data_IF_070492856062
#
_entry.id   IF_070492856062
#
_cell.length_a   1.000
_cell.length_b   1.000
_cell.length_c   1.000
_cell.angle_alpha   90.00
_cell.angle_beta   90.00
_cell.angle_gamma   90.00
#
_symmetry.space_group_name_H-M   'P 1'
#
loop_
_entity.id
_entity.type
_entity.pdbx_description
1 polymer ?
#
# COMPACT_ATOMS: atom_id res chain seq x y z
N UNK A 1 59.79 4.79 -39.60
CA UNK A 1 59.02 3.44 -38.23
C UNK A 1 58.31 4.57 -37.77
N UNK A 2 57.26 4.45 -37.65
CA UNK A 2 56.00 5.41 -37.18
C UNK A 2 56.08 5.87 -36.55
N UNK A 3 55.74 7.32 -37.03
CA UNK A 3 55.74 8.80 -36.62
C UNK A 3 54.13 8.53 -35.37
N UNK A 4 53.89 8.79 -34.13
CA UNK A 4 52.65 8.81 -33.45
C UNK A 4 52.00 10.34 -34.22
N UNK A 5 50.70 9.73 -34.36
CA UNK A 5 49.77 10.38 -34.68
C UNK A 5 48.73 10.93 -33.29
N UNK A 6 49.46 11.41 -32.18
CA UNK A 6 48.31 12.16 -31.51
C UNK A 6 47.25 13.14 -32.11
N UNK A 7 46.38 12.27 -32.03
CA UNK A 7 44.88 13.31 -32.89
C UNK A 7 44.73 14.56 -31.83
N UNK A 8 44.37 15.70 -31.55
CA UNK A 8 44.71 16.50 -30.62
C UNK A 8 43.16 16.27 -29.81
N UNK A 9 42.33 16.08 -30.93
CA UNK A 9 40.70 15.76 -30.35
C UNK A 9 40.38 14.14 -29.76
N UNK A 10 41.09 13.80 -29.66
CA UNK A 10 40.80 12.38 -28.56
C UNK A 10 40.98 12.66 -27.13
N UNK A 11 42.19 13.58 -26.98
CA UNK A 11 42.48 14.12 -25.61
C UNK A 11 41.27 14.82 -25.03
N UNK A 12 40.85 15.80 -25.71
CA UNK A 12 39.99 16.89 -25.24
C UNK A 12 38.37 15.93 -24.86
N UNK A 13 38.02 14.48 -25.80
CA UNK A 13 37.41 14.32 -25.65
C UNK A 13 36.95 13.62 -24.33
N UNK A 14 38.63 12.77 -23.89
CA UNK A 14 38.27 11.97 -22.96
C UNK A 14 38.52 13.18 -21.41
N UNK A 15 38.87 13.90 -21.76
CA UNK A 15 38.73 15.48 -20.52
C UNK A 15 37.28 15.46 -20.21
N UNK A 16 36.27 15.98 -21.53
CA UNK A 16 34.87 16.29 -21.31
C UNK A 16 34.36 15.16 -20.85
N UNK A 17 34.47 13.76 -21.09
CA UNK A 17 33.94 12.86 -20.21
C UNK A 17 34.11 12.32 -19.42
N UNK A 18 35.51 12.67 -18.44
CA UNK A 18 35.68 12.40 -17.05
C UNK A 18 35.31 14.13 -15.91
N UNK A 19 35.02 14.94 -16.89
CA UNK A 19 34.73 16.16 -16.24
C UNK A 19 33.23 15.93 -16.34
N UNK A 20 32.53 15.03 -16.85
CA UNK A 20 31.10 14.80 -16.58
C UNK A 20 30.63 13.59 -15.65
N UNK A 21 31.65 12.72 -15.82
CA UNK A 21 31.46 11.52 -14.99
C UNK A 21 31.76 12.21 -13.73
N UNK A 22 32.83 13.07 -13.20
CA UNK A 22 32.74 13.92 -11.81
C UNK A 22 31.64 14.93 -11.44
N UNK A 23 31.05 15.54 -12.13
CA UNK A 23 30.28 16.26 -12.20
C UNK A 23 29.12 15.35 -11.94
N UNK A 24 28.66 14.66 -12.48
CA UNK A 24 27.40 13.99 -12.12
C UNK A 24 28.01 13.14 -10.90
N UNK A 25 28.95 12.75 -10.38
CA UNK A 25 29.19 12.03 -9.46
C UNK A 25 29.64 12.01 -8.33
N UNK A 26 29.81 13.84 -8.44
CA UNK A 26 29.61 15.03 -7.66
C UNK A 26 28.32 15.35 -6.98
N UNK A 27 27.02 15.64 -7.74
CA UNK A 27 25.79 15.68 -8.12
C UNK A 27 25.02 14.64 -7.22
N UNK A 28 25.62 13.62 -7.62
CA UNK A 28 24.70 12.68 -6.86
C UNK A 28 25.47 12.24 -5.52
N UNK A 29 26.86 11.99 -4.99
CA UNK A 29 27.00 12.58 -4.15
C UNK A 29 26.32 13.51 -2.98
N UNK A 30 26.43 14.58 -3.20
CA UNK A 30 25.65 15.62 -3.28
C UNK A 30 24.04 15.66 -2.61
N UNK A 31 23.47 15.11 -3.48
CA UNK A 31 21.79 14.59 -3.41
C UNK A 31 21.81 13.61 -2.23
N UNK A 32 22.90 12.53 -2.37
CA UNK A 32 22.86 11.70 -1.37
C UNK A 32 23.00 12.34 0.48
N UNK A 33 23.98 12.95 0.66
CA UNK A 33 24.35 13.97 1.17
C UNK A 33 23.27 14.79 2.14
N UNK A 34 22.72 15.47 1.17
CA UNK A 34 21.21 16.52 1.71
C UNK A 34 20.61 15.27 1.79
N UNK A 35 20.34 14.48 1.31
CA UNK A 35 18.91 13.38 1.51
C UNK A 35 19.38 12.90 3.08
N UNK A 36 21.00 12.86 3.27
CA UNK A 36 21.04 11.89 4.39
C UNK A 36 21.04 13.09 5.59
N UNK A 37 21.39 14.25 5.57
CA UNK A 37 21.01 15.32 6.66
C UNK A 37 19.39 16.05 6.89
N UNK A 38 18.42 16.02 5.71
CA UNK A 38 17.11 15.86 5.89
C UNK A 38 16.72 14.77 6.72
N UNK A 39 16.98 13.17 6.68
CA UNK A 39 16.61 11.94 7.25
C UNK A 39 17.34 12.49 8.82
N UNK A 40 18.29 12.67 9.19
CA UNK A 40 18.27 12.91 10.71
C UNK A 40 17.80 13.96 11.21
N UNK A 41 16.74 14.74 10.62
CA UNK A 41 16.20 15.71 11.09
C UNK A 41 14.67 15.10 11.36
N UNK A 42 14.41 14.04 10.72
CA UNK A 42 12.76 13.39 10.25
C UNK A 42 13.04 12.51 11.77
N UNK A 43 13.99 11.85 11.63
CA UNK A 43 14.06 10.87 12.80
C UNK A 43 13.75 10.69 14.53
N UNK A 44 14.07 12.47 14.80
CA UNK A 44 14.75 12.77 16.26
C UNK A 44 12.84 13.23 16.68
N UNK A 45 11.61 12.77 15.88
CA UNK A 45 10.81 13.74 16.43
C UNK A 45 9.22 12.87 15.88
N UNK A 46 9.23 11.44 15.64
CA UNK A 46 8.09 10.84 15.00
C UNK A 46 8.20 9.54 15.32
N UNK A 47 6.52 9.24 15.56
CA UNK A 47 6.50 7.59 15.58
C UNK A 47 7.18 6.92 14.23
N UNK A 48 7.74 5.76 14.84
CA UNK A 48 7.99 4.70 13.47
C UNK A 48 7.23 4.72 12.17
N UNK A 49 6.02 4.19 12.31
CA UNK A 49 4.89 4.11 11.70
C UNK A 49 4.82 5.76 11.13
N UNK A 50 4.75 6.90 11.53
CA UNK A 50 4.65 7.99 10.82
C UNK A 50 5.88 8.36 9.91
N UNK A 51 7.04 8.15 10.44
CA UNK A 51 8.53 8.41 9.52
C UNK A 51 8.17 7.56 8.45
N UNK A 52 7.90 6.02 8.61
CA UNK A 52 7.76 5.03 7.51
C UNK A 52 6.71 5.65 6.08
N UNK A 53 5.35 6.36 6.88
CA UNK A 53 4.23 6.73 5.78
C UNK A 53 5.08 7.98 5.35
N UNK A 54 5.73 9.13 6.06
CA UNK A 54 5.75 10.25 5.13
C UNK A 54 6.94 9.91 3.98
N UNK A 55 7.56 8.81 3.96
CA UNK A 55 8.72 8.54 3.10
C UNK A 55 7.73 8.10 1.93
N UNK A 56 7.06 7.14 2.46
CA UNK A 56 6.07 6.32 1.22
C UNK A 56 4.99 7.37 0.69
N UNK A 57 4.76 8.21 0.96
CA UNK A 57 3.82 9.57 0.15
C UNK A 57 4.48 10.05 -0.41
N UNK A 58 5.97 10.29 -1.07
CA UNK A 58 6.96 11.20 -1.15
C UNK A 58 7.37 10.16 -2.00
N UNK A 59 7.13 9.01 -2.43
CA UNK A 59 7.33 8.34 -3.27
C UNK A 59 8.70 7.76 -3.04
N UNK A 60 9.53 7.78 -2.04
CA UNK A 60 10.82 7.10 -1.21
C UNK A 60 11.18 6.04 -0.83
N UNK A 61 10.23 5.19 -1.70
CA UNK A 61 10.21 3.72 -1.71
C UNK A 61 11.42 3.18 -0.97
N UNK A 62 12.37 2.81 -1.94
CA UNK A 62 13.86 2.48 -1.22
C UNK A 62 14.35 2.92 -0.40
N UNK A 63 14.37 4.06 0.17
CA UNK A 63 15.05 4.90 1.40
C UNK A 63 14.13 4.58 2.38
N UNK A 64 12.67 3.54 2.62
CA UNK A 64 12.26 3.15 3.68
C UNK A 64 12.44 1.64 3.88
N UNK A 65 12.77 1.32 2.61
CA UNK A 65 13.10 -0.39 2.45
C UNK A 65 14.93 -0.31 2.45
N UNK A 66 15.40 0.32 2.65
CA UNK A 66 16.86 0.28 3.25
C UNK A 66 16.66 0.45 4.82
N UNK A 67 15.92 2.09 5.47
CA UNK A 67 15.54 1.90 6.94
C UNK A 67 15.09 0.80 7.83
N UNK A 68 14.03 0.32 7.39
CA UNK A 68 13.78 -0.55 7.63
C UNK A 68 14.62 -2.16 7.49
N UNK A 69 15.09 -2.27 6.44
CA UNK A 69 15.69 -3.44 6.21
C UNK A 69 17.06 -3.27 7.68
N UNK A 70 17.61 -1.97 8.04
CA UNK A 70 18.93 -2.17 8.35
C UNK A 70 18.35 -2.47 9.53
N UNK A 71 17.36 -1.80 10.10
CA UNK A 71 16.74 -1.73 11.43
C UNK A 71 16.70 -3.18 11.74
N UNK A 72 16.01 -3.95 11.03
CA UNK A 72 16.09 -5.73 10.92
C UNK A 72 17.39 -6.40 11.15
N UNK A 73 18.43 -6.47 10.32
CA UNK A 73 19.50 -6.67 10.37
C UNK A 73 20.48 -6.28 11.88
N UNK A 74 19.86 -5.13 12.27
CA UNK A 74 20.72 -4.75 13.48
C UNK A 74 21.23 -5.68 14.86
N UNK A 75 20.35 -6.63 15.23
CA UNK A 75 19.70 -8.10 15.86
C UNK A 75 19.84 -7.22 17.45
N UNK A 76 19.48 -6.17 17.50
CA UNK A 76 19.24 -5.03 18.48
C UNK A 76 17.87 -4.84 19.04
N UNK A 77 16.46 -5.19 18.07
CA UNK A 77 15.38 -4.67 18.31
C UNK A 77 14.56 -5.96 19.29
N UNK A 78 14.11 -5.63 19.73
CA UNK A 78 12.83 -6.57 20.70
C UNK A 78 11.99 -7.26 19.84
N UNK A 79 11.22 -8.15 19.89
CA UNK A 79 10.40 -8.99 19.29
C UNK A 79 9.19 -7.99 18.50
N UNK A 80 8.37 -6.90 19.58
CA UNK A 80 7.80 -6.33 19.30
C UNK A 80 8.56 -5.40 18.32
N UNK A 81 9.07 -4.69 18.35
CA UNK A 81 9.90 -3.70 17.57
C UNK A 81 10.17 -4.20 16.11
N UNK A 82 10.88 -5.48 16.11
CA UNK A 82 11.06 -6.22 15.14
C UNK A 82 10.30 -6.55 13.78
N UNK A 83 8.87 -7.17 15.03
CA UNK A 83 7.49 -7.09 13.92
C UNK A 83 6.88 -5.48 13.45
N UNK A 84 7.03 -4.47 13.98
CA UNK A 84 6.66 -3.30 13.78
C UNK A 84 7.84 -2.92 12.57
N UNK A 85 8.99 -3.01 12.03
CA UNK A 85 9.95 -2.71 11.13
C UNK A 85 9.87 -4.01 10.22
N UNK A 86 9.78 -5.06 10.41
CA UNK A 86 8.81 -6.07 9.82
C UNK A 86 7.34 -5.72 9.04
N UNK A 87 6.57 -5.35 9.39
CA UNK A 87 5.02 -4.71 8.62
C UNK A 87 5.30 -3.42 8.21
N UNK A 88 6.73 -2.15 8.43
CA UNK A 88 6.78 -1.24 7.46
C UNK A 88 7.47 -1.43 6.54
N UNK A 89 7.67 -2.51 6.34
CA UNK A 89 9.12 -3.02 5.04
C UNK A 89 8.15 -3.74 4.16
N UNK A 90 7.09 -4.87 4.70
CA UNK A 90 6.05 -5.23 3.79
C UNK A 90 5.21 -4.04 3.02
N UNK A 91 4.27 -3.34 4.10
CA UNK A 91 3.64 -1.71 3.62
C UNK A 91 4.35 -1.24 2.36
N UNK A 92 5.37 -1.34 2.90
CA UNK A 92 6.69 -0.24 1.84
C UNK A 92 6.99 -1.08 0.51
N UNK A 93 7.07 -2.43 0.11
CA UNK A 93 7.17 -3.02 -0.46
C UNK A 93 5.29 -3.42 -1.17
N UNK A 94 4.78 -3.04 -0.65
CA UNK A 94 3.34 -3.03 -1.31
C UNK A 94 2.97 -2.26 -1.69
N UNK A 95 3.11 -0.44 -1.19
CA UNK A 95 3.15 0.56 -2.09
C UNK A 95 4.29 0.75 -3.21
N UNK A 96 5.32 0.36 -3.19
CA UNK A 96 6.31 0.26 -4.01
C UNK A 96 5.43 -0.60 -5.63
N UNK A 97 5.30 -1.28 -5.21
CA UNK A 97 4.66 -2.53 -6.46
C UNK A 97 3.39 -1.75 -7.06
N UNK A 98 3.16 -0.60 -6.66
CA UNK A 98 1.61 -0.22 -7.11
C UNK A 98 2.45 1.07 -8.18
N UNK A 99 3.69 1.73 -7.95
CA UNK A 99 4.67 2.55 -9.04
C UNK A 99 5.47 2.13 -10.18
N UNK A 100 5.22 0.39 -10.34
CA UNK A 100 6.24 -0.27 -10.90
C UNK A 100 5.54 -1.04 -12.02
N UNK A 101 6.40 -1.52 -13.29
CA UNK A 101 5.97 -2.13 -14.00
C UNK A 101 5.13 -4.08 -13.05
N UNK A 102 4.26 -4.35 -13.92
CA UNK A 102 3.30 -5.58 -13.45
C UNK A 102 4.88 -6.53 -12.84
N UNK A 103 5.98 -6.82 -13.89
CA UNK A 103 7.05 -7.84 -13.77
C UNK A 103 7.39 -7.48 -11.72
N UNK A 104 8.01 -6.12 -11.69
CA UNK A 104 9.07 -5.98 -10.52
C UNK A 104 7.94 -5.92 -9.35
N UNK A 105 6.63 -5.61 -9.72
CA UNK A 105 5.47 -5.58 -8.61
C UNK A 105 5.10 -6.96 -8.24
N UNK A 106 4.86 -8.14 -9.29
CA UNK A 106 5.58 -9.28 -8.41
C UNK A 106 6.25 -9.77 -7.42
N UNK A 107 7.44 -9.34 -7.69
CA UNK A 107 8.75 -9.52 -6.87
C UNK A 107 8.31 -8.77 -5.45
N UNK A 108 7.89 -7.42 -5.75
CA UNK A 108 8.21 -6.88 -4.64
C UNK A 108 6.48 -7.26 -3.56
N UNK A 109 5.71 -7.83 -4.46
CA UNK A 109 4.75 -8.46 -3.51
C UNK A 109 5.28 -9.79 -2.86
N UNK A 110 5.94 -10.74 -3.57
CA UNK A 110 6.58 -11.61 -3.13
C UNK A 110 7.55 -11.43 -1.55
N UNK A 111 8.25 -10.38 -1.65
CA UNK A 111 9.12 -9.45 -0.97
C UNK A 111 8.55 -9.39 0.51
N UNK A 112 7.32 -8.86 0.14
CA UNK A 112 6.28 -8.18 1.08
C UNK A 112 5.75 -9.37 2.06
N UNK A 113 5.57 -10.33 1.30
CA UNK A 113 4.89 -11.80 2.19
C UNK A 113 5.75 -12.58 3.00
N UNK A 114 7.38 -12.39 2.46
CA UNK A 114 8.44 -13.10 2.79
C UNK A 114 8.54 -12.91 4.55
N UNK A 115 8.60 -11.07 4.14
CA UNK A 115 9.57 -10.07 5.55
C UNK A 115 8.42 -10.48 6.68
N UNK A 116 6.59 -11.00 6.06
CA UNK A 116 5.68 -11.10 7.45
C UNK A 116 5.87 -12.98 7.51
N UNK A 117 6.90 -13.31 7.62
CA UNK A 117 7.01 -14.68 8.48
C UNK A 117 7.69 -14.59 9.23
N UNK A 118 7.17 -14.80 10.40
CA UNK A 118 8.09 -14.88 11.90
C UNK A 118 7.02 -15.94 12.74
N UNK A 119 7.70 -16.92 13.44
CA UNK A 119 7.13 -18.34 14.30
C UNK A 119 6.80 -17.31 15.70
N UNK A 120 5.49 -16.97 16.86
CA UNK A 120 5.61 -15.99 17.79
C UNK A 120 4.18 -15.96 17.85
N UNK A 121 3.76 -15.19 18.88
CA UNK A 121 2.94 -14.90 19.75
C UNK A 121 2.01 -13.62 19.02
N UNK A 122 2.58 -13.26 17.76
CA UNK A 122 2.10 -12.10 17.31
C UNK A 122 1.69 -12.75 15.78
N UNK A 123 1.51 -13.89 15.51
CA UNK A 123 1.20 -14.35 14.21
C UNK A 123 -0.24 -14.02 13.42
N UNK A 124 -1.38 -13.81 14.71
CA UNK A 124 -2.35 -13.25 13.88
C UNK A 124 -2.52 -12.02 13.34
N UNK A 125 -1.45 -10.84 14.04
CA UNK A 125 -1.22 -9.65 13.15
C UNK A 125 -0.43 -10.09 11.81
N UNK A 126 0.43 -10.26 11.71
CA UNK A 126 1.30 -11.12 10.25
C UNK A 126 0.53 -11.18 9.27
N UNK A 127 -0.78 -12.45 9.90
CA UNK A 127 -1.54 -12.89 8.86
C UNK A 127 -2.69 -11.84 8.44
N UNK A 128 -2.78 -10.88 9.53
CA UNK A 128 -3.73 -9.42 8.96
C UNK A 128 -3.01 -8.73 8.14
N UNK A 129 -1.62 -8.27 7.80
CA UNK A 129 -0.87 -7.64 7.30
C UNK A 129 -0.72 -8.34 5.57
N UNK A 130 -0.62 -9.57 5.74
CA UNK A 130 -0.66 -10.75 4.87
C UNK A 130 -1.57 -10.26 3.75
N UNK A 131 -2.97 -10.72 4.46
CA UNK A 131 -4.20 -10.53 3.69
C UNK A 131 -4.63 -9.11 3.11
N UNK A 132 -3.84 -8.00 3.76
CA UNK A 132 -3.96 -6.69 3.53
C UNK A 132 -3.34 -6.57 1.75
N UNK A 133 -1.78 -7.04 1.98
CA UNK A 133 -0.94 -7.55 1.06
C UNK A 133 -2.11 -7.71 -0.62
N UNK A 134 -2.71 -9.04 -0.22
CA UNK A 134 -2.79 -10.24 -1.04
C UNK A 134 -4.43 -9.05 -1.69
N UNK A 135 -4.97 -8.16 -0.65
CA UNK A 135 -5.81 -7.31 -1.37
C UNK A 135 -5.50 -6.43 -2.46
N UNK A 136 -3.86 -5.74 -2.20
CA UNK A 136 -3.70 -5.16 -2.63
C UNK A 136 -3.25 -4.95 -3.95
N UNK A 137 -2.98 -6.49 -3.94
CA UNK A 137 -2.19 -6.98 -5.05
C UNK A 137 -3.45 -7.76 -6.39
N UNK A 138 -5.14 -7.78 -5.54
CA UNK A 138 -5.74 -8.30 -6.30
C UNK A 138 -6.03 -6.88 -6.83
N UNK A 139 -6.72 -5.83 -6.29
CA UNK A 139 -6.40 -4.54 -6.97
C UNK A 139 -5.60 -4.01 -8.00
N UNK A 140 -4.21 -4.19 -7.84
CA UNK A 140 -3.52 -4.18 -8.98
C UNK A 140 -3.90 -4.82 -10.24
N UNK A 141 -3.66 -6.35 -10.36
CA UNK A 141 -4.33 -7.29 -11.00
C UNK A 141 -5.89 -6.32 -11.84
N UNK A 142 -6.43 -6.47 -10.77
CA UNK A 142 -8.12 -5.96 -11.01
C UNK A 142 -7.91 -4.74 -12.64
N UNK A 143 -6.92 -4.11 -12.25
CA UNK A 143 -6.88 -2.97 -13.39
C UNK A 143 -6.38 -3.14 -14.42
N UNK A 144 -5.56 -4.45 -14.56
CA UNK A 144 -5.21 -5.09 -15.74
C UNK A 144 -5.92 -5.84 -15.97
N UNK A 145 -6.90 -6.05 -15.93
CA UNK A 145 -8.21 -7.29 -16.27
C UNK A 145 -8.54 -6.38 -17.81
N UNK A 146 -8.53 -4.96 -17.69
CA UNK A 146 -9.13 -4.49 -18.89
C UNK A 146 -8.25 -4.91 -20.09
N UNK A 147 -7.31 -5.40 -20.14
CA UNK A 147 -6.49 -5.80 -21.17
C UNK A 147 -6.06 -6.85 -21.83
N UNK A 148 -7.52 -8.55 -20.86
CA UNK A 148 -7.41 -9.54 -21.40
C UNK A 148 -8.76 -10.26 -21.48
N UNK A 149 -8.71 -11.36 -22.28
CA UNK A 149 -10.00 -11.50 -22.66
C UNK A 149 -10.76 -12.62 -21.41
N UNK A 150 -12.02 -12.88 -21.37
CA UNK A 150 -12.86 -13.36 -20.12
C UNK A 150 -12.03 -14.75 -19.94
N UNK A 151 -12.05 -15.70 -20.83
CA UNK A 151 -11.54 -16.89 -21.02
C UNK A 151 -10.19 -16.96 -20.61
N UNK A 152 -8.85 -16.18 -20.27
CA UNK A 152 -7.45 -15.92 -20.09
C UNK A 152 -7.43 -16.54 -18.67
N UNK A 153 -6.35 -17.59 -18.41
CA UNK A 153 -6.08 -18.02 -17.35
C UNK A 153 -6.30 -17.30 -16.41
N UNK A 154 -5.42 -16.01 -16.54
CA UNK A 154 -4.75 -15.10 -15.82
C UNK A 154 -5.91 -14.38 -14.93
N UNK A 155 -7.55 -14.29 -15.78
CA UNK A 155 -8.78 -13.82 -15.59
C UNK A 155 -9.54 -14.73 -14.26
N UNK A 156 -9.33 -16.12 -14.58
CA UNK A 156 -9.41 -17.16 -13.34
C UNK A 156 -8.62 -17.09 -12.33
N UNK A 157 -7.52 -17.19 -12.39
CA UNK A 157 -6.82 -17.42 -11.04
C UNK A 157 -6.90 -15.96 -10.35
N UNK A 158 -6.88 -14.40 -10.67
CA UNK A 158 -7.51 -13.25 -10.31
C UNK A 158 -8.58 -13.55 -9.77
N UNK A 159 -10.05 -14.57 -10.21
CA UNK A 159 -11.31 -14.19 -9.66
C UNK A 159 -11.04 -15.44 -8.27
N UNK A 160 -10.26 -16.74 -8.36
CA UNK A 160 -10.23 -17.38 -6.99
C UNK A 160 -9.45 -16.86 -6.07
N UNK A 161 -8.41 -15.69 -6.63
CA UNK A 161 -7.68 -15.00 -5.45
C UNK A 161 -8.33 -13.95 -4.59
N UNK A 162 -9.40 -13.16 -5.41
CA UNK A 162 -10.57 -12.20 -4.60
C UNK A 162 -11.15 -12.70 -3.97
N UNK A 163 -11.80 -13.98 -4.57
CA UNK A 163 -13.10 -14.76 -3.43
C UNK A 163 -12.21 -15.32 -2.42
N UNK A 164 -11.39 -16.22 -2.13
CA UNK A 164 -10.44 -15.93 -1.10
C UNK A 164 -9.84 -15.31 -0.45
N UNK A 165 -9.30 -14.07 -0.92
CA UNK A 165 -9.07 -13.25 0.16
C UNK A 165 -9.95 -12.63 1.33
N UNK A 166 -11.63 -12.09 0.19
CA UNK A 166 -12.39 -12.19 0.86
C UNK A 166 -13.66 -13.19 1.85
N UNK A 167 -13.33 -14.27 1.34
CA UNK A 167 -13.24 -15.33 2.68
C UNK A 167 -12.27 -15.15 3.83
N UNK A 168 -11.34 -14.91 3.78
CA UNK A 168 -10.20 -15.18 4.87
C UNK A 168 -10.38 -14.02 5.49
N UNK A 169 -10.61 -13.07 4.91
CA UNK A 169 -10.84 -11.67 5.88
C UNK A 169 -12.24 -11.88 6.53
N UNK A 170 -13.13 -12.22 6.14
CA UNK A 170 -14.69 -12.65 6.96
C UNK A 170 -14.43 -13.55 7.86
N UNK A 171 -13.61 -14.57 7.84
CA UNK A 171 -13.41 -15.35 9.03
C UNK A 171 -12.19 -14.94 10.08
N UNK A 172 -11.12 -14.08 9.62
CA UNK A 172 -10.70 -13.34 10.61
C UNK A 172 -10.97 -12.24 11.21
N UNK A 173 -11.87 -11.49 10.42
CA UNK A 173 -12.81 -10.49 11.58
C UNK A 173 -13.42 -11.04 12.48
N UNK A 174 -14.22 -12.43 12.51
CA UNK A 174 -15.55 -13.07 13.16
C UNK A 174 -14.11 -13.60 14.56
N UNK A 175 -13.01 -14.03 14.34
CA UNK A 175 -12.51 -14.60 15.36
C UNK A 175 -11.64 -13.16 15.89
N UNK A 176 -11.65 -11.73 15.38
CA UNK A 176 -10.66 -10.69 16.13
C UNK A 176 -12.18 -9.75 16.56
N UNK A 177 -13.46 -10.00 16.78
CA UNK A 177 -14.64 -9.80 17.73
C UNK A 177 -14.70 -10.23 18.77
N UNK A 178 -14.76 -11.91 18.62
CA UNK A 178 -14.90 -12.52 19.64
C UNK A 178 -14.17 -12.45 21.19
N UNK A 179 -12.48 -12.44 20.84
CA UNK A 179 -11.78 -12.58 21.81
C UNK A 179 -10.41 -11.51 22.27
N UNK A 180 -10.22 -11.05 20.93
CA UNK A 180 -8.73 -9.99 21.29
C UNK A 180 -8.43 -8.21 21.69
N UNK A 181 -9.70 -7.93 21.18
CA UNK A 181 -9.54 -6.46 20.62
C UNK A 181 -9.79 -5.42 21.74
N UNK A 182 -10.35 -6.29 22.76
CA UNK A 182 -10.41 -5.27 24.24
C UNK A 182 -9.30 -5.09 25.17
N UNK A 183 -8.74 -6.69 25.42
CA UNK A 183 -7.38 -6.69 26.17
C UNK A 183 -6.12 -5.86 25.07
N UNK A 184 -6.17 -5.73 23.62
CA UNK A 184 -5.00 -5.64 22.90
C UNK A 184 -5.35 -4.11 22.91
N UNK A 185 -6.34 -3.32 22.94
CA UNK A 185 -6.08 -1.35 22.85
C UNK A 185 -5.53 -1.27 24.67
N UNK A 186 -5.50 -1.89 25.29
CA UNK A 186 -4.86 -1.70 26.92
C UNK A 186 -3.83 -1.49 27.00
N UNK A 187 -2.67 -2.16 25.64
CA UNK A 187 -1.53 -1.69 26.29
C UNK A 187 -0.49 -1.18 25.15
N UNK A 188 -1.13 -1.16 24.22
CA UNK A 188 -0.20 -1.20 22.41
C UNK A 188 -0.83 0.19 22.01
N UNK A 189 -0.38 1.82 21.77
CA UNK A 189 -1.29 2.51 20.98
C UNK A 189 -0.93 2.94 19.77
N UNK A 190 0.43 2.39 19.27
CA UNK A 190 0.98 2.91 18.36
C UNK A 190 1.17 2.25 16.99
N UNK A 191 0.24 0.70 16.61
CA UNK A 191 0.87 0.02 15.59
C UNK A 191 -0.80 -1.36 15.61
N UNK A 192 -1.53 -0.59 15.53
CA UNK A 192 -3.10 -1.83 15.58
C UNK A 192 -3.60 -0.88 13.65
N UNK A 193 -3.62 -2.40 13.92
CA UNK A 193 -4.33 -2.41 11.94
C UNK A 193 -5.52 -1.84 12.32
N UNK A 194 -5.83 -0.33 11.96
CA UNK A 194 -7.22 0.02 12.54
C UNK A 194 -8.39 -1.13 12.11
N UNK A 195 -9.56 -1.12 12.99
CA UNK A 195 -10.40 -2.11 12.44
C UNK A 195 -10.75 -1.29 10.98
N UNK A 196 -10.90 -0.06 10.55
CA UNK A 196 -11.16 0.61 9.52
C UNK A 196 -10.62 -0.16 8.25
N UNK A 197 -9.18 -0.39 8.49
CA UNK A 197 -8.34 -0.73 7.53
C UNK A 197 -8.82 -2.21 7.50
N UNK A 198 -9.44 -3.18 7.75
CA UNK A 198 -10.08 -4.50 7.93
C UNK A 198 -11.18 -4.24 6.80
N UNK A 199 -11.81 -3.34 7.29
CA UNK A 199 -13.55 -3.38 7.16
C UNK A 199 -13.50 -2.73 5.86
N UNK A 200 -12.42 -1.70 4.99
CA UNK A 200 -11.84 -1.13 4.11
C UNK A 200 -11.67 -1.93 2.87
N UNK A 201 -10.54 -3.12 3.34
CA UNK A 201 -9.99 -4.69 2.46
C UNK A 201 -11.35 -5.08 2.08
N UNK A 202 -12.34 -5.46 3.23
CA UNK A 202 -13.14 -6.44 3.10
C UNK A 202 -14.54 -5.43 2.03
N UNK A 203 -14.79 -4.39 2.07
CA UNK A 203 -15.28 -3.81 1.03
C UNK A 203 -14.83 -3.68 0.23
N UNK A 204 -13.35 -3.57 -0.02
CA UNK A 204 -12.56 -3.25 -1.57
C UNK A 204 -12.31 -4.80 -2.20
N UNK A 205 -12.53 -5.98 -1.68
CA UNK A 205 -12.86 -7.43 -2.07
C UNK A 205 -13.76 -7.80 -3.10
N UNK A 206 -15.07 -7.15 -1.93
CA UNK A 206 -16.52 -7.18 -2.42
C UNK A 206 -16.86 -6.34 -3.53
N UNK A 207 -16.42 -5.34 -3.49
CA UNK A 207 -16.68 -4.16 -4.36
C UNK A 207 -15.78 -4.87 -6.23
N UNK A 208 -14.71 -5.67 -5.89
CA UNK A 208 -13.98 -5.97 -6.71
C UNK A 208 -14.69 -7.21 -7.62
N UNK A 209 -15.58 -8.06 -6.53
CA UNK A 209 -16.09 -9.75 -7.22
C UNK A 209 -17.36 -8.80 -7.75
N UNK A 210 -18.15 -7.93 -7.08
CA UNK A 210 -18.77 -6.68 -7.84
C UNK A 210 -19.06 -6.60 -9.02
N UNK A 211 -18.02 -6.02 -9.47
CA UNK A 211 -17.24 -5.36 -10.95
C UNK A 211 -17.21 -6.74 -11.90
N UNK A 212 -16.86 -7.40 -11.29
CA UNK A 212 -16.97 -8.62 -12.15
C UNK A 212 -18.13 -9.21 -12.67
N UNK A 213 -19.07 -9.42 -11.41
CA UNK A 213 -20.16 -9.87 -11.42
C UNK A 213 -21.51 -9.04 -12.50
N UNK A 214 -20.70 -7.75 -13.12
CA UNK A 214 -21.51 -6.46 -13.73
C UNK A 214 -23.07 -6.94 -14.29
N UNK A 215 -22.08 -7.74 -15.44
CA UNK A 215 -23.90 -8.85 -16.12
C UNK A 215 -24.70 -9.82 -15.51
N UNK A 216 -24.45 -9.56 -14.25
CA UNK A 216 -25.13 -10.66 -13.16
C UNK A 216 -25.97 -9.76 -12.11
N UNK A 217 -26.85 -9.33 -12.26
CA UNK A 217 -27.55 -8.46 -11.05
C UNK A 217 -27.72 -8.95 -9.55
N UNK A 218 -27.86 -10.22 -9.89
CA UNK A 218 -28.40 -10.53 -8.38
C UNK A 218 -27.42 -11.40 -7.55
N UNK A 219 -26.30 -11.62 -8.60
CA UNK A 219 -24.71 -11.97 -7.82
C UNK A 219 -24.25 -10.41 -7.50
N UNK A 220 -24.41 -10.05 -8.16
CA UNK A 220 -23.47 -8.48 -8.16
C UNK A 220 -24.54 -7.57 -6.76
N UNK A 221 -25.33 -7.76 -6.68
CA UNK A 221 -25.99 -6.40 -5.85
C UNK A 221 -25.78 -7.30 -4.13
N UNK A 222 -25.72 -8.91 -4.36
CA UNK A 222 -25.32 -9.35 -3.03
C UNK A 222 -23.89 -8.93 -2.81
N UNK A 223 -22.51 -9.01 -3.40
CA UNK A 223 -21.93 -7.91 -3.20
C UNK A 223 -21.54 -6.90 -3.17
N UNK A 224 -22.69 -6.07 -3.49
CA UNK A 224 -22.62 -4.56 -3.62
C UNK A 224 -22.99 -4.89 -1.56
N UNK A 225 -24.14 -5.09 -1.73
CA UNK A 225 -24.15 -5.48 0.06
C UNK A 225 -23.87 -5.84 0.56
N UNK A 226 -23.10 -6.63 0.85
CA UNK A 226 -21.38 -6.96 1.10
C UNK A 226 -20.52 -5.49 1.35
N UNK A 227 -19.94 -5.11 0.52
CA UNK A 227 -19.30 -3.87 0.64
C UNK A 227 -19.84 -3.23 0.66
N UNK A 228 -21.08 -2.74 1.41
CA UNK A 228 -21.73 -1.25 1.92
C UNK A 228 -22.15 -1.68 3.36
N UNK A 229 -22.22 -2.87 3.89
CA UNK A 229 -22.27 -3.74 5.15
C UNK A 229 -20.92 -3.16 5.85
N UNK A 230 -19.66 -3.73 5.23
CA UNK A 230 -18.54 -3.68 5.50
C UNK A 230 -18.11 -2.17 5.96
N UNK A 231 -18.61 -1.19 4.83
CA UNK A 231 -17.82 -0.05 5.26
C UNK A 231 -18.98 1.22 6.11
N UNK A 232 -20.35 0.49 6.71
CA UNK A 232 -21.27 1.20 7.37
C UNK A 232 -19.84 1.00 8.91
N UNK A 233 -19.59 -0.01 9.05
CA UNK A 233 -18.44 -0.45 10.32
C UNK A 233 -16.94 0.83 10.18
N UNK A 234 -16.89 1.03 8.83
CA UNK A 234 -15.66 2.36 9.35
C UNK A 234 -16.29 3.62 9.76
N UNK A 235 -15.67 3.27 11.14
CA UNK A 235 -15.98 4.51 12.18
C UNK A 235 -15.59 6.09 11.58
N UNK A 236 -15.59 7.22 11.64
CA UNK A 236 -14.92 8.65 11.66
C UNK A 236 -14.52 8.63 12.83
N UNK A 237 -12.69 8.52 13.08
CA UNK A 237 -12.32 8.91 14.27
C UNK A 237 -11.65 10.22 14.02
N UNK A 238 -12.11 11.18 15.27
CA UNK A 238 -11.73 12.65 15.12
C UNK A 238 -10.72 13.03 14.68
N UNK A 239 -9.54 12.00 14.42
CA UNK A 239 -8.16 11.82 13.57
C UNK A 239 -8.00 11.04 12.98
N UNK A 240 -7.50 11.56 11.40
CA UNK A 240 -7.82 11.15 10.35
C UNK A 240 -8.54 11.11 8.98
N UNK A 241 -8.92 11.54 8.06
CA UNK A 241 -10.34 11.54 7.31
C UNK A 241 -9.73 10.76 6.49
N UNK A 242 -8.86 10.12 6.07
CA UNK A 242 -8.29 9.49 5.18
C UNK A 242 -9.10 7.90 4.71
N UNK A 243 -8.80 7.33 6.19
CA UNK A 243 -9.78 5.77 6.21
C UNK A 243 -11.73 6.47 5.60
N UNK A 244 -11.87 7.36 5.96
CA UNK A 244 -13.18 7.74 5.87
C UNK A 244 -13.60 8.80 4.43
N UNK A 245 -12.56 8.69 3.61
CA UNK A 245 -12.97 9.35 2.70
C UNK A 245 -12.91 8.31 1.72
N UNK A 246 -11.99 6.97 1.91
CA UNK A 246 -11.23 5.83 1.23
C UNK A 246 -13.16 4.86 1.22
N UNK A 247 -13.67 5.07 2.18
CA UNK A 247 -14.59 4.47 2.58
C UNK A 247 -16.22 5.38 1.35
N UNK A 248 -15.69 6.34 1.83
CA UNK A 248 -17.04 7.28 0.47
C UNK A 248 -16.65 7.13 -1.07
N UNK A 249 -15.21 6.50 -1.40
CA UNK A 249 -15.05 6.67 -2.85
C UNK A 249 -15.40 5.21 -3.23
N UNK A 250 -15.16 4.38 -2.50
CA UNK A 250 -15.71 2.96 -2.63
C UNK A 250 -17.24 2.76 -2.53
N UNK A 251 -18.02 3.28 -1.91
CA UNK A 251 -19.60 4.01 -1.46
C UNK A 251 -20.30 3.98 -3.02
N UNK A 252 -19.31 5.35 -3.06
CA UNK A 252 -19.53 6.02 -4.97
C UNK A 252 -19.64 4.91 -5.73
N UNK A 253 -18.52 4.17 -5.97
CA UNK A 253 -17.93 2.87 -6.27
C UNK A 253 -19.02 2.27 -6.83
N UNK A 254 -19.36 1.70 -5.82
CA UNK A 254 -20.69 0.37 -5.66
C UNK A 254 -21.61 1.03 -5.83
N UNK A 255 -22.58 2.16 -5.97
CA UNK A 255 -23.88 2.70 -6.87
C UNK A 255 -23.47 2.89 -8.17
N UNK A 256 -22.39 3.15 -8.50
CA UNK A 256 -21.89 3.34 -10.00
C UNK A 256 -22.30 2.13 -10.64
N UNK A 257 -21.79 1.02 -9.68
CA UNK A 257 -21.03 -0.40 -10.42
C UNK A 257 -23.26 -0.81 -10.10
N UNK A 258 -24.25 -0.64 -9.49
CA UNK A 258 -25.35 -0.94 -9.23
C UNK A 258 -26.31 -0.52 -9.91
N UNK A 259 -25.73 0.38 -10.96
CA UNK A 259 -26.71 1.45 -11.87
C UNK A 259 -27.67 2.63 -10.89
N UNK A 260 -27.46 2.74 -9.67
CA UNK A 260 -28.22 3.35 -8.75
C UNK A 260 -27.85 5.11 -9.13
N UNK A 261 -28.33 5.93 -9.74
CA UNK A 261 -27.40 7.09 -10.27
C UNK A 261 -27.89 7.88 -9.18
N UNK A 262 -29.69 8.10 -8.70
CA UNK A 262 -29.42 9.15 -7.40
C UNK A 262 -28.83 8.73 -6.10
N UNK A 263 -28.30 7.30 -5.73
CA UNK A 263 -28.18 7.15 -4.66
C UNK A 263 -26.27 7.42 -4.68
N UNK A 264 -25.60 7.52 -6.36
CA UNK A 264 -24.42 8.01 -6.70
C UNK A 264 -24.32 9.28 -6.25
N UNK A 265 -25.27 10.46 -6.93
CA UNK A 265 -25.34 11.65 -6.74
C UNK A 265 -25.33 12.21 -5.59
N UNK A 266 -26.64 11.60 -4.81
CA UNK A 266 -26.48 11.84 -3.24
C UNK A 266 -24.82 11.73 -2.63
N UNK A 267 -24.52 10.61 -2.96
CA UNK A 267 -22.85 10.44 -2.18
C UNK A 267 -21.88 11.27 -2.84
N UNK A 268 -21.71 11.77 -3.65
CA UNK A 268 -20.72 12.35 -4.45
C UNK A 268 -20.91 14.32 -4.11
N UNK A 269 -22.42 14.04 -3.44
CA UNK A 269 -22.69 15.69 -2.97
C UNK A 269 -22.37 15.99 -1.36
N UNK A 270 -22.56 14.68 -0.74
CA UNK A 270 -21.81 14.16 0.71
C UNK A 270 -20.18 14.31 0.88
N UNK A 271 -19.37 13.75 0.31
CA UNK A 271 -18.25 13.46 -0.58
C UNK A 271 -17.83 15.23 -0.56
N UNK A 272 -18.34 15.77 -1.26
CA UNK A 272 -17.90 17.13 -1.42
C UNK A 272 -18.34 18.14 -0.61
N UNK A 273 -19.52 18.19 -0.08
CA UNK A 273 -19.50 19.04 1.00
C UNK A 273 -18.58 18.96 2.31
N UNK A 274 -18.00 17.49 2.42
CA UNK A 274 -16.81 17.02 3.76
C UNK A 274 -15.50 18.03 3.01
N UNK A 275 -15.31 17.96 1.86
CA UNK A 275 -13.87 18.04 1.93
C UNK A 275 -13.89 19.95 1.60
N UNK A 276 -15.23 20.27 1.58
CA UNK A 276 -15.29 21.85 1.59
C UNK A 276 -15.51 22.77 2.68
N UNK A 277 -15.31 21.68 3.83
CA UNK A 277 -15.24 22.07 5.34
C UNK A 277 -13.54 22.33 5.81
N UNK A 278 -13.32 23.91 5.80
CA UNK A 278 -12.00 24.08 6.24
C UNK A 278 -11.31 23.41 7.26
N UNK A 279 -12.03 22.53 7.87
CA UNK A 279 -11.31 21.81 8.85
C UNK A 279 -10.50 20.79 8.16
N UNK A 280 -11.11 20.24 7.26
CA UNK A 280 -10.83 18.75 6.03
C UNK A 280 -9.60 19.52 5.08
N UNK A 281 -8.38 19.84 5.61
CA UNK A 281 -7.31 19.64 4.51
C UNK A 281 -6.93 18.66 3.99
N UNK A 282 -7.33 18.67 2.25
CA UNK A 282 -6.91 17.26 1.86
C UNK A 282 -5.10 17.41 1.78
N UNK A 283 -5.32 16.14 2.46
CA UNK A 283 -3.72 15.30 1.87
C UNK A 283 -3.74 13.99 1.46
#
# INVERSE_FOLDING_TARGET
MHRDCWQPGIFQAWVLVWAFVCLCGGLIHAQTEKQERAFEVIERRYSTDRYYEELRQRGLYVIAELAAGRELRSGKLSPHDELVHRIQLARTYQQHATSVSWQDAVELYQLADEVLTSPGPLQSRLDLEKLLIKVARSRQMHALLSFYEPADPFVTEYQELVQQNYQQLSALMKTYNDSEYQTFQKHNSSAVVDRNEFLLAQGESALLLAEWFRGKAEIRDGWISACQSALRGVSSPVFGGHSSGRAQLLLISAARIAGRAEEFERLVRETRARNDNPLFIPW
#
